data_IF_661157227650
#
_entry.id   IF_661157227650
#
_cell.length_a   1.000
_cell.length_b   1.000
_cell.length_c   1.000
_cell.angle_alpha   90.00
_cell.angle_beta   90.00
_cell.angle_gamma   90.00
#
_symmetry.space_group_name_H-M   'P 1'
#
loop_
_entity.id
_entity.type
_entity.pdbx_description
1 polymer ?
#
# COMPACT_ATOMS: atom_id res chain seq x y z
N UNK A 1 6.02 9.95 18.87
CA UNK A 1 4.94 9.25 18.07
C UNK A 1 4.89 9.69 16.60
N UNK A 2 4.43 11.42 16.57
CA UNK A 2 4.40 11.22 15.13
C UNK A 2 5.50 11.62 14.56
N UNK A 3 6.61 11.48 14.68
CA UNK A 3 8.10 11.62 13.70
C UNK A 3 8.21 10.39 13.93
N UNK A 4 7.82 9.00 14.30
CA UNK A 4 8.24 7.69 14.40
C UNK A 4 7.59 6.97 13.64
N UNK A 5 5.83 7.62 13.23
CA UNK A 5 5.46 6.92 12.13
C UNK A 5 5.82 7.80 10.61
N UNK A 6 6.56 8.76 10.59
CA UNK A 6 7.14 9.52 9.36
C UNK A 6 8.34 8.63 8.94
N UNK A 7 9.30 8.63 9.87
CA UNK A 7 10.20 7.95 9.76
C UNK A 7 10.66 6.42 9.41
N UNK A 8 9.63 6.16 10.29
CA UNK A 8 9.60 4.05 9.94
C UNK A 8 9.33 3.83 8.72
N UNK A 9 8.20 3.98 8.38
CA UNK A 9 7.86 4.07 6.59
C UNK A 9 8.89 4.59 5.52
N UNK A 10 9.51 6.00 5.31
CA UNK A 10 10.57 6.05 5.11
C UNK A 10 11.74 4.89 4.75
N UNK A 11 12.13 4.30 6.20
CA UNK A 11 13.17 3.74 5.97
C UNK A 11 12.81 2.27 5.50
N UNK A 12 11.52 1.79 5.95
CA UNK A 12 11.31 0.17 5.58
C UNK A 12 10.71 0.59 4.00
N UNK A 13 10.63 1.36 3.41
CA UNK A 13 9.99 1.63 1.68
C UNK A 13 11.86 1.56 0.88
N UNK A 14 12.72 2.59 1.66
CA UNK A 14 13.41 2.96 1.15
C UNK A 14 14.78 1.35 1.03
N UNK A 15 14.38 0.97 2.32
CA UNK A 15 14.84 -0.94 2.21
C UNK A 15 14.25 -1.43 0.94
N UNK A 16 12.87 -1.52 0.93
CA UNK A 16 11.73 -2.77 0.79
C UNK A 16 12.34 -2.61 -0.98
N UNK A 17 12.61 -1.18 -1.87
CA UNK A 17 12.50 -0.61 -3.02
C UNK A 17 13.88 -0.36 -3.41
N UNK A 18 15.02 0.36 -2.69
CA UNK A 18 15.88 -0.01 -2.84
C UNK A 18 17.34 -0.28 -2.63
N UNK A 19 16.67 -1.53 -1.96
CA UNK A 19 17.85 -2.52 -1.98
C UNK A 19 17.17 -3.51 -2.75
N UNK A 20 18.00 -4.01 -4.04
CA UNK A 20 17.56 -5.40 -4.95
C UNK A 20 17.52 -6.96 -4.37
N UNK A 21 18.39 -6.63 -3.15
CA UNK A 21 18.14 -8.44 -2.36
C UNK A 21 17.30 -9.42 -1.61
N UNK A 22 17.02 -9.92 -1.84
CA UNK A 22 15.82 -10.71 -1.25
C UNK A 22 14.86 -10.66 -1.85
N UNK A 23 13.57 -11.66 -1.12
CA UNK A 23 12.07 -11.48 -2.25
C UNK A 23 11.12 -10.18 -2.17
N UNK A 24 10.99 -9.54 -2.86
CA UNK A 24 10.62 -8.31 -2.91
C UNK A 24 9.18 -8.19 -1.66
N UNK A 25 8.22 -9.48 -1.84
CA UNK A 25 6.74 -9.36 -1.61
C UNK A 25 7.13 -10.03 0.34
N UNK A 26 8.20 -10.60 0.71
CA UNK A 26 8.83 -10.73 2.23
C UNK A 26 8.97 -9.30 2.57
N UNK A 27 9.86 -8.43 1.98
CA UNK A 27 9.91 -7.09 2.38
C UNK A 27 9.18 -5.95 2.69
N UNK A 28 8.28 -6.24 1.47
CA UNK A 28 6.75 -5.39 1.59
C UNK A 28 6.01 -5.80 2.64
N UNK A 29 5.86 -6.80 3.19
CA UNK A 29 5.12 -7.69 3.76
C UNK A 29 5.58 -7.17 5.16
N UNK A 30 6.75 -7.77 5.62
CA UNK A 30 7.39 -7.20 6.90
C UNK A 30 7.18 -5.86 7.59
N UNK A 31 7.52 -4.77 6.13
CA UNK A 31 7.66 -3.36 6.19
C UNK A 31 6.29 -2.89 6.75
N UNK A 32 5.00 -3.25 6.45
CA UNK A 32 3.89 -3.27 6.67
C UNK A 32 3.51 -4.08 7.99
N UNK A 33 4.13 -4.94 8.48
CA UNK A 33 3.26 -5.66 10.00
C UNK A 33 4.29 -4.53 10.26
N UNK A 34 5.62 -4.04 10.36
CA UNK A 34 6.51 -2.92 11.21
C UNK A 34 5.55 -1.07 11.72
N UNK A 35 4.96 -1.25 10.69
CA UNK A 35 4.32 0.09 10.41
C UNK A 35 3.29 -0.06 11.53
N UNK A 36 2.35 -0.82 10.66
CA UNK A 36 1.61 -1.37 11.83
C UNK A 36 1.51 -1.87 13.24
N UNK A 37 2.19 -2.46 13.70
CA UNK A 37 2.67 -2.58 14.56
C UNK A 37 2.91 -1.27 15.56
N UNK A 38 3.74 -0.49 15.03
CA UNK A 38 3.92 0.77 15.66
C UNK A 38 2.51 1.29 15.73
N UNK A 39 1.61 1.33 14.64
CA UNK A 39 0.41 1.83 14.62
C UNK A 39 -0.54 1.35 16.38
N UNK A 40 -0.51 0.06 16.01
CA UNK A 40 -1.39 -0.60 16.99
C UNK A 40 -0.86 0.24 18.66
N UNK A 41 0.31 -0.20 18.41
CA UNK A 41 1.24 0.57 19.96
C UNK A 41 0.96 1.83 20.18
N UNK A 42 0.63 2.68 19.69
CA UNK A 42 -0.17 3.93 19.86
C UNK A 42 -1.39 4.20 19.77
N UNK A 43 -1.89 3.77 19.06
CA UNK A 43 -3.42 3.71 18.77
C UNK A 43 -4.54 2.51 17.97
N UNK A 44 -5.63 2.17 19.43
CA UNK A 44 -6.27 1.18 18.88
C UNK A 44 -6.83 1.41 17.84
N UNK A 45 -7.57 0.71 16.42
CA UNK A 45 -8.55 1.01 15.58
C UNK A 45 -9.70 1.28 16.29
N UNK A 46 -10.00 2.66 15.45
CA UNK A 46 -11.75 2.50 15.76
C UNK A 46 -12.18 1.64 14.05
N UNK A 47 -12.49 0.41 14.44
CA UNK A 47 -13.50 -0.26 13.71
C UNK A 47 -14.64 -0.54 13.46
N UNK A 48 -15.51 0.42 12.34
CA UNK A 48 -17.15 0.26 12.38
C UNK A 48 -17.43 -0.14 11.25
N UNK A 49 -18.19 -1.04 10.96
CA UNK A 49 -18.46 -2.12 10.40
C UNK A 49 -19.77 -1.43 9.76
N UNK A 50 -20.24 -1.02 8.95
CA UNK A 50 -20.54 -0.21 8.03
C UNK A 50 -21.17 -0.70 6.68
N UNK A 51 -22.45 -1.42 6.15
CA UNK A 51 -22.72 -1.96 5.12
C UNK A 51 -22.66 -1.29 3.93
N UNK A 52 -23.08 0.22 4.00
CA UNK A 52 -22.55 1.23 2.77
C UNK A 52 -21.36 1.73 2.70
N UNK A 53 -20.52 1.36 3.63
CA UNK A 53 -18.74 1.37 3.36
C UNK A 53 -18.48 0.39 2.66
N UNK A 54 -18.78 -1.09 2.94
CA UNK A 54 -18.63 -1.92 1.73
C UNK A 54 -18.95 -1.51 0.14
N UNK A 55 -19.87 -1.01 -0.12
CA UNK A 55 -20.43 -1.11 -1.37
C UNK A 55 -19.56 0.31 -1.46
N UNK A 56 -19.21 1.54 -0.86
CA UNK A 56 -18.64 2.51 -1.54
C UNK A 56 -17.14 1.86 -1.51
N UNK A 57 -16.68 0.95 -1.13
CA UNK A 57 -15.23 0.48 -0.83
C UNK A 57 -15.04 -0.08 -2.55
N UNK A 58 -16.03 -1.20 -3.07
CA UNK A 58 -16.36 -1.77 -4.06
C UNK A 58 -16.01 -0.45 -5.37
N UNK A 59 -17.28 0.51 -5.00
CA UNK A 59 -17.28 1.65 -6.21
C UNK A 59 -16.07 2.26 -5.94
N UNK A 60 -15.25 2.60 -4.76
CA UNK A 60 -14.11 3.57 -4.97
C UNK A 60 -13.13 2.66 -5.49
N UNK A 61 -12.85 0.86 -5.40
CA UNK A 61 -12.41 0.47 -6.42
C UNK A 61 -12.37 0.12 -7.55
N UNK A 62 -13.19 0.23 -8.32
CA UNK A 62 -13.57 0.42 -9.67
C UNK A 62 -13.27 1.24 -10.19
N UNK A 63 -13.87 2.46 -10.19
CA UNK A 63 -13.54 3.73 -10.56
C UNK A 63 -11.91 4.12 -10.18
N UNK A 64 -10.83 3.44 -9.23
CA UNK A 64 -9.79 3.81 -9.33
C UNK A 64 -9.05 2.68 -10.27
N UNK A 65 -9.39 1.17 -10.40
CA UNK A 65 -9.49 0.46 -11.93
C UNK A 65 -8.91 1.11 -13.10
N UNK A 66 -10.48 1.75 -13.28
CA UNK A 66 -10.94 2.45 -14.95
C UNK A 66 -9.62 3.83 -14.76
N UNK A 67 -9.74 4.31 -13.52
CA UNK A 67 -8.58 5.34 -14.20
C UNK A 67 -6.94 4.88 -14.34
N UNK A 68 -6.75 3.68 -13.54
CA UNK A 68 -5.70 3.27 -14.09
C UNK A 68 -5.28 2.74 -15.24
N UNK A 69 -6.85 1.98 -15.69
CA UNK A 69 -6.96 1.53 -17.11
C UNK A 69 -6.77 2.73 -18.48
N UNK A 70 -7.41 3.74 -18.12
CA UNK A 70 -7.23 4.74 -18.74
C UNK A 70 -5.65 5.26 -19.12
N UNK A 71 -5.16 5.20 -17.37
CA UNK A 71 -3.77 5.61 -17.81
C UNK A 71 -2.64 4.65 -18.13
N UNK A 72 -3.02 3.20 -18.08
CA UNK A 72 -2.03 2.32 -18.83
C UNK A 72 -2.08 2.96 -20.12
N UNK A 73 -3.79 2.57 -20.50
CA UNK A 73 -4.13 2.96 -22.25
C UNK A 73 -3.38 4.08 -22.69
N UNK A 74 -3.69 4.91 -22.52
CA UNK A 74 -2.95 6.74 -22.53
C UNK A 74 -1.57 6.64 -22.47
N UNK A 75 -0.82 6.59 -21.38
CA UNK A 75 0.38 6.97 -20.94
C UNK A 75 1.43 6.51 -22.34
N UNK A 76 1.19 5.25 -23.23
CA UNK A 76 2.03 5.22 -24.17
C UNK A 76 2.16 6.14 -25.26
N UNK A 77 1.56 6.99 -25.21
CA UNK A 77 1.07 8.09 -26.38
C UNK A 77 1.64 9.73 -25.92
N UNK A 78 2.03 9.95 -24.72
CA UNK A 78 2.62 10.82 -23.82
C UNK A 78 3.91 10.40 -22.96
N UNK A 79 4.17 9.33 -23.33
CA UNK A 79 5.45 9.02 -22.52
C UNK A 79 5.95 7.35 -23.37
N UNK A 80 7.66 8.28 -23.86
CA UNK A 80 8.24 7.03 -24.29
C UNK A 80 8.69 6.03 -23.89
N UNK A 81 8.50 4.55 -23.73
CA UNK A 81 8.88 3.52 -22.79
C UNK A 81 8.00 3.71 -21.34
N UNK A 82 6.81 3.94 -21.50
CA UNK A 82 5.86 3.63 -20.41
C UNK A 82 5.45 2.06 -20.71
N UNK A 83 4.98 1.66 -21.58
CA UNK A 83 4.50 0.40 -21.34
C UNK A 83 5.92 -0.90 -20.53
N UNK A 84 7.09 -0.48 -21.12
CA UNK A 84 8.62 -0.81 -20.64
C UNK A 84 8.78 -0.79 -19.15
N UNK A 85 8.63 0.59 -18.44
CA UNK A 85 8.25 0.70 -17.00
C UNK A 85 7.53 -0.07 -16.16
N UNK A 86 6.14 -0.20 -16.53
CA UNK A 86 5.27 -0.86 -15.98
C UNK A 86 5.21 -2.62 -16.03
N UNK A 87 5.57 -2.32 -17.07
CA UNK A 87 5.99 -4.39 -17.41
C UNK A 87 7.17 -4.98 -16.14
N UNK A 88 8.35 -3.78 -16.25
CA UNK A 88 9.60 -3.90 -14.83
C UNK A 88 8.95 -3.85 -13.10
N UNK A 89 7.71 -3.49 -13.39
CA UNK A 89 7.31 -4.23 -11.98
C UNK A 89 6.69 -4.85 -11.51
N UNK A 90 6.15 -5.30 -12.66
CA UNK A 90 5.13 -6.97 -13.00
C UNK A 90 6.42 -7.89 -12.96
N UNK A 91 7.29 -7.71 -13.38
CA UNK A 91 8.98 -8.56 -13.53
C UNK A 91 9.46 -8.98 -11.69
N UNK A 92 8.78 -7.71 -11.11
CA UNK A 92 9.09 -7.64 -9.43
C UNK A 92 8.70 -9.21 -8.81
N UNK A 93 7.73 -9.77 -9.39
CA UNK A 93 6.71 -10.82 -9.21
C UNK A 93 6.85 -12.42 -9.85
N UNK A 94 8.07 -11.86 -10.48
CA UNK A 94 8.48 -13.00 -11.36
C UNK A 94 9.41 -14.10 -10.35
N UNK A 95 9.09 -15.51 -10.43
CA UNK A 95 9.59 -16.89 -9.76
C UNK A 95 8.72 -16.56 -8.31
N UNK A 96 7.46 -15.57 -7.98
CA UNK A 96 6.20 -15.87 -7.24
C UNK A 96 5.44 -16.66 -6.99
N UNK A 97 4.84 -17.06 -6.09
CA UNK A 97 3.52 -17.40 -6.66
C UNK A 97 2.40 -16.82 -6.52
N UNK A 98 1.79 -16.38 -7.45
CA UNK A 98 0.47 -15.35 -7.78
C UNK A 98 -0.34 -15.19 -6.30
N UNK A 99 -0.84 -16.61 -5.99
CA UNK A 99 -1.90 -17.06 -4.87
C UNK A 99 -1.15 -16.13 -3.58
N UNK A 100 0.59 -16.43 -3.65
CA UNK A 100 0.44 -16.48 -2.08
C UNK A 100 0.65 -14.66 -2.02
N UNK A 101 1.15 -13.85 -3.13
CA UNK A 101 1.06 -12.54 -3.56
C UNK A 101 -0.37 -11.99 -3.19
N UNK A 102 -1.68 -12.65 -3.75
CA UNK A 102 -2.82 -12.20 -3.67
C UNK A 102 -2.73 -12.13 -2.53
N UNK A 103 -2.71 -13.13 -1.61
CA UNK A 103 -3.26 -13.10 -0.09
C UNK A 103 -2.64 -12.31 0.76
N UNK A 104 -1.10 -11.75 0.49
CA UNK A 104 -0.04 -11.07 1.00
C UNK A 104 -1.02 -9.64 0.77
N UNK A 105 -1.09 -9.23 -0.10
CA UNK A 105 -1.92 -7.56 -0.89
C UNK A 105 -2.96 -7.94 0.28
N UNK A 106 -3.90 -9.08 0.09
CA UNK A 106 -5.37 -8.67 0.73
C UNK A 106 -5.02 -9.02 2.23
N UNK A 107 -4.50 -9.70 2.72
CA UNK A 107 -4.76 -9.74 3.98
C UNK A 107 -3.82 -9.35 5.11
N UNK A 108 -2.54 -8.68 4.89
CA UNK A 108 -1.91 -7.96 4.93
C UNK A 108 -0.92 -6.54 4.23
N UNK A 109 -0.59 -6.32 3.45
CA UNK A 109 -0.58 -5.27 3.36
C UNK A 109 -1.46 -4.35 2.90
N UNK A 110 -2.89 -4.49 2.44
CA UNK A 110 -3.74 -3.82 1.99
C UNK A 110 -4.48 -3.39 3.59
N UNK A 111 -5.00 -4.30 4.67
CA UNK A 111 -5.37 -3.80 5.65
C UNK A 111 -4.16 -3.19 6.52
N UNK A 112 -2.65 -3.67 6.44
CA UNK A 112 -2.24 -3.08 7.31
C UNK A 112 -1.48 -1.53 6.73
N UNK A 113 -1.83 -1.58 5.89
CA UNK A 113 -1.54 -0.09 4.88
C UNK A 113 -2.80 0.88 5.69
N UNK A 114 -4.25 -0.04 5.48
CA UNK A 114 -5.30 1.02 5.58
C UNK A 114 -5.33 2.04 6.81
N UNK A 115 -4.74 0.79 8.06
CA UNK A 115 -4.75 0.61 9.80
C UNK A 115 -3.56 1.66 10.25
N UNK A 116 -2.58 2.08 9.14
CA UNK A 116 -1.50 2.78 9.78
C UNK A 116 -1.44 3.92 9.08
N UNK A 117 -2.20 4.26 7.66
CA UNK A 117 -2.33 5.28 6.89
C UNK A 117 -3.43 6.39 7.21
N UNK A 118 -4.49 5.78 7.36
CA UNK A 118 -5.57 6.53 7.54
C UNK A 118 -5.97 6.51 9.00
N UNK A 119 -5.68 4.80 9.31
CA UNK A 119 -6.42 4.91 11.26
C UNK A 119 -5.38 5.24 12.21
N UNK A 120 -3.94 6.04 11.98
CA UNK A 120 -3.15 6.35 12.61
C UNK A 120 -2.45 7.64 12.12
N UNK A 121 -1.81 7.76 11.10
CA UNK A 121 -1.26 9.30 10.67
C UNK A 121 -1.84 10.33 10.28
N UNK A 122 -2.46 10.14 9.46
CA UNK A 122 -3.72 10.54 8.97
C UNK A 122 -4.68 11.49 9.99
N UNK A 123 -4.84 10.29 10.90
CA UNK A 123 -5.62 10.98 12.44
C UNK A 123 -4.96 11.53 13.27
N UNK A 124 -3.80 11.34 13.31
CA UNK A 124 -3.06 11.78 14.49
C UNK A 124 -2.53 13.28 13.88
N UNK A 125 -2.43 13.46 12.26
CA UNK A 125 -2.04 14.61 11.60
C UNK A 125 -3.10 15.59 11.85
N UNK A 126 -4.63 15.01 11.39
CA UNK A 126 -5.69 15.55 11.51
C UNK A 126 -6.21 16.65 12.79
N UNK A 127 -5.61 15.98 14.10
CA UNK A 127 -5.64 16.01 15.58
C UNK A 127 -4.87 17.30 15.64
N UNK A 128 -3.46 17.62 15.03
CA UNK A 128 -2.42 18.36 15.24
C UNK A 128 -3.00 20.03 14.45
N UNK A 129 -3.03 19.16 13.41
CA UNK A 129 -2.85 20.71 11.66
C UNK A 129 -4.42 20.78 11.56
N UNK A 130 -5.57 20.30 11.82
CA UNK A 130 -6.91 20.61 11.26
C UNK A 130 -6.95 19.68 9.35
#
# INVERSE_FOLDING_TARGET
MIWGAILLPIACWALTFGWSGGNFWVKIGASVLLVLGYSLYWQRPKITLRFSSFFLGILSAAVLYFIFFLGNSLAPYFISGAQGQVGGIYSLGEGSSKFLVFLLLLLITGPGEEIFWRGFLQDQMMKRIG
#
